data_IF_502291087941
#
_entry.id   IF_502291087941
#
_cell.length_a   1.000
_cell.length_b   1.000
_cell.length_c   1.000
_cell.angle_alpha   90.00
_cell.angle_beta   90.00
_cell.angle_gamma   90.00
#
_symmetry.space_group_name_H-M   'P 1'
#
loop_
_entity.id
_entity.type
_entity.pdbx_description
1 polymer ?
#
# COMPACT_ATOMS: atom_id res chain seq x y z
N UNK A 1 23.48 9.86 30.22
CA UNK A 1 23.52 9.40 29.07
C UNK A 1 24.53 8.13 29.74
N UNK A 2 23.62 6.76 29.95
CA UNK A 2 24.31 5.83 30.14
C UNK A 2 25.54 5.50 29.20
N UNK A 3 26.39 5.22 29.14
CA UNK A 3 27.91 4.64 27.85
C UNK A 3 27.44 3.68 28.09
N UNK A 4 27.05 2.62 27.00
CA UNK A 4 27.25 1.33 27.30
C UNK A 4 28.69 0.87 26.74
N UNK A 5 29.09 -0.51 27.92
CA UNK A 5 31.05 -0.71 27.19
C UNK A 5 30.61 -0.89 25.43
N UNK A 6 32.00 -0.60 24.94
CA UNK A 6 32.22 -1.08 23.78
C UNK A 6 32.04 -2.41 23.10
N UNK A 7 32.23 -3.35 24.13
CA UNK A 7 32.37 -4.54 24.14
C UNK A 7 30.65 -5.20 23.93
N UNK A 8 29.89 -4.24 24.73
CA UNK A 8 28.65 -4.30 24.93
C UNK A 8 27.94 -4.37 23.76
N UNK A 9 28.25 -2.95 22.82
CA UNK A 9 27.40 -2.51 21.64
C UNK A 9 28.01 -3.81 20.76
N UNK A 10 29.49 -3.70 20.67
CA UNK A 10 29.77 -4.82 19.58
C UNK A 10 28.56 -6.55 19.79
N UNK A 11 28.40 -6.27 20.53
CA UNK A 11 27.75 -8.17 20.60
C UNK A 11 26.28 -7.93 20.45
N UNK A 12 25.58 -6.50 21.18
CA UNK A 12 24.31 -6.18 20.39
C UNK A 12 24.07 -6.48 18.99
N UNK A 13 25.18 -5.49 18.31
CA UNK A 13 25.33 -4.95 17.46
C UNK A 13 25.21 -6.58 16.09
N UNK A 14 26.10 -7.61 16.30
CA UNK A 14 26.80 -8.86 15.78
C UNK A 14 25.04 -9.08 16.17
N UNK A 15 24.42 -9.67 17.23
CA UNK A 15 23.09 -10.09 17.65
C UNK A 15 22.01 -9.63 16.40
N UNK A 16 21.79 -8.26 16.44
CA UNK A 16 20.77 -7.56 15.79
C UNK A 16 21.33 -7.77 14.36
N UNK A 17 22.63 -7.74 14.11
CA UNK A 17 22.61 -8.39 12.24
C UNK A 17 22.51 -9.90 12.10
N UNK A 18 22.12 -10.44 13.05
CA UNK A 18 22.11 -11.97 12.77
C UNK A 18 20.39 -12.42 13.20
N UNK A 19 19.92 -11.39 13.81
CA UNK A 19 18.49 -11.82 14.26
C UNK A 19 17.33 -11.01 13.88
N UNK A 20 17.62 -9.67 13.68
CA UNK A 20 17.22 -8.37 13.24
C UNK A 20 16.43 -8.34 11.79
N UNK A 21 15.51 -8.81 10.81
CA UNK A 21 15.34 -8.46 9.74
C UNK A 21 16.28 -6.70 9.40
N UNK A 22 16.45 -6.34 8.05
CA UNK A 22 16.94 -5.40 7.66
C UNK A 22 18.28 -4.61 8.73
N UNK A 23 18.84 -5.29 9.38
CA UNK A 23 19.94 -4.61 10.23
C UNK A 23 21.19 -4.14 9.98
N UNK A 24 21.76 -4.73 8.61
CA UNK A 24 21.97 -4.82 7.33
C UNK A 24 21.96 -3.07 6.81
N UNK A 25 20.78 -2.41 6.85
CA UNK A 25 20.67 -1.48 6.12
C UNK A 25 21.18 -0.24 7.32
N UNK A 26 21.29 -0.55 8.87
CA UNK A 26 22.33 0.33 9.22
C UNK A 26 23.27 0.92 8.57
N UNK A 27 24.15 1.84 9.53
CA UNK A 27 25.67 2.07 9.04
C UNK A 27 26.10 3.33 10.27
N UNK A 28 27.24 3.29 10.01
CA UNK A 28 27.59 4.30 11.81
C UNK A 28 27.11 5.69 11.33
N UNK A 29 26.43 6.32 10.84
CA UNK A 29 25.94 7.38 10.57
C UNK A 29 24.62 7.62 10.60
N UNK A 30 23.89 6.47 10.30
CA UNK A 30 22.01 5.59 10.62
C UNK A 30 22.12 4.82 11.05
N UNK A 31 22.22 4.77 12.49
CA UNK A 31 21.96 3.36 13.52
C UNK A 31 20.91 3.25 13.06
N UNK A 32 20.36 2.07 13.49
CA UNK A 32 19.20 0.88 13.02
C UNK A 32 18.20 1.46 13.92
N UNK A 33 18.79 1.89 15.52
CA UNK A 33 17.71 2.95 16.00
C UNK A 33 16.94 3.84 15.59
N UNK A 34 17.77 5.10 14.77
CA UNK A 34 17.00 5.55 14.15
C UNK A 34 16.72 5.61 12.64
N UNK A 35 16.79 4.52 11.92
CA UNK A 35 15.99 3.65 10.61
C UNK A 35 14.77 2.98 11.65
N UNK A 36 14.95 2.21 12.42
CA UNK A 36 13.28 1.79 13.11
C UNK A 36 12.35 2.95 13.85
N UNK A 37 13.04 4.37 14.08
CA UNK A 37 12.29 5.29 14.79
C UNK A 37 11.27 5.86 13.05
N UNK A 38 12.29 6.44 12.10
CA UNK A 38 12.01 7.03 10.80
C UNK A 38 10.93 5.86 10.54
N UNK A 39 10.82 4.44 10.26
CA UNK A 39 10.28 3.80 9.75
C UNK A 39 8.78 3.90 10.45
N UNK A 40 8.46 4.37 11.81
CA UNK A 40 7.27 4.71 12.19
C UNK A 40 6.10 5.32 11.23
N UNK A 41 6.50 6.56 10.15
CA UNK A 41 5.65 7.01 9.73
C UNK A 41 4.89 6.03 8.58
N UNK A 42 6.05 4.83 8.08
CA UNK A 42 5.38 4.11 7.27
C UNK A 42 4.37 2.83 8.02
N UNK A 43 4.64 2.99 9.39
CA UNK A 43 3.60 2.16 10.18
C UNK A 43 2.02 3.16 10.54
N UNK A 44 2.93 4.07 10.67
CA UNK A 44 1.87 4.71 10.66
C UNK A 44 0.75 4.67 9.31
N UNK A 45 1.07 5.15 7.90
CA UNK A 45 0.53 4.90 6.66
C UNK A 45 -0.56 3.58 6.78
N UNK A 46 0.56 2.54 7.13
CA UNK A 46 0.41 1.17 7.36
C UNK A 46 -1.08 1.12 7.65
N UNK A 47 -1.10 1.38 9.19
CA UNK A 47 -2.85 1.46 10.24
C UNK A 47 -3.25 2.24 9.33
N UNK A 48 -3.91 3.38 8.29
CA UNK A 48 -3.88 4.52 8.04
C UNK A 48 -5.12 3.03 6.78
N UNK A 49 -4.14 2.86 5.88
CA UNK A 49 -4.96 2.10 4.86
C UNK A 49 -5.29 0.84 5.60
N UNK A 50 -4.92 0.21 6.39
CA UNK A 50 -6.07 -1.00 7.39
C UNK A 50 -7.26 -0.28 7.75
N UNK A 51 -7.66 1.26 8.42
CA UNK A 51 -8.34 1.62 8.49
C UNK A 51 -9.57 2.03 7.23
N UNK A 52 -8.70 2.47 5.99
CA UNK A 52 -9.70 3.03 5.24
C UNK A 52 -9.71 1.71 3.98
N UNK A 53 -9.28 1.42 4.15
CA UNK A 53 -9.47 0.15 2.55
C UNK A 53 -9.81 -1.07 3.25
N UNK A 54 -9.74 -1.23 4.52
CA UNK A 54 -10.57 -2.93 5.19
C UNK A 54 -11.68 -2.28 6.05
N UNK A 55 -11.64 -1.65 7.22
CA UNK A 55 -12.54 -1.60 8.39
C UNK A 55 -13.57 -0.78 8.05
N UNK A 56 -12.92 0.54 7.30
CA UNK A 56 -14.43 1.54 7.06
C UNK A 56 -14.69 1.27 5.80
N UNK A 57 -14.63 0.78 4.95
CA UNK A 57 -15.16 0.58 3.61
C UNK A 57 -16.51 -0.84 3.75
N UNK A 58 -16.21 -1.90 4.93
CA UNK A 58 -17.40 -2.84 5.25
C UNK A 58 -18.24 -2.45 5.88
N UNK A 59 -17.38 -1.66 7.11
CA UNK A 59 -18.53 -0.74 8.08
C UNK A 59 -19.60 -0.06 7.21
N UNK A 60 -19.13 0.47 6.06
CA UNK A 60 -19.99 1.61 5.14
C UNK A 60 -21.13 1.27 4.48
N UNK A 61 -19.97 -0.30 3.93
CA UNK A 61 -21.27 -0.71 3.11
C UNK A 61 -22.18 -1.90 3.39
N UNK A 62 -21.96 -2.87 4.82
CA UNK A 62 -22.42 -3.70 5.84
C UNK A 62 -23.46 -2.99 6.67
N UNK A 63 -22.31 -1.98 7.54
CA UNK A 63 -23.18 -1.52 8.37
C UNK A 63 -24.39 -0.49 8.56
N UNK A 64 -23.96 0.28 7.75
CA UNK A 64 -24.37 1.78 7.24
C UNK A 64 -25.30 1.79 6.10
N UNK A 65 -25.09 0.46 5.10
CA UNK A 65 -25.79 0.47 3.97
C UNK A 65 -25.62 1.32 2.95
N UNK A 66 -24.56 1.66 2.92
CA UNK A 66 -23.70 2.72 1.53
C UNK A 66 -23.40 1.84 0.31
N UNK A 67 -24.15 2.50 -0.73
CA UNK A 67 -23.56 1.78 -2.31
C UNK A 67 -22.15 1.60 -2.13
N UNK A 68 -21.58 0.34 -3.33
CA UNK A 68 -20.40 -0.34 -2.84
C UNK A 68 -19.84 0.97 -3.65
N UNK A 69 -20.31 1.27 -4.68
CA UNK A 69 -19.72 1.60 -6.24
C UNK A 69 -19.61 3.70 -5.20
N UNK A 70 -20.38 3.90 -4.07
CA UNK A 70 -19.96 5.19 -3.64
C UNK A 70 -19.23 5.22 -2.45
N UNK A 71 -18.87 4.27 -2.16
CA UNK A 71 -17.69 3.41 -1.39
C UNK A 71 -16.03 3.75 -1.67
N UNK A 72 -16.34 2.68 -2.83
CA UNK A 72 -14.85 2.57 -3.76
C UNK A 72 -14.87 4.30 -4.50
N UNK A 73 -15.80 4.92 -4.71
CA UNK A 73 -14.95 6.16 -5.19
C UNK A 73 -14.28 6.81 -4.40
N UNK A 74 -14.79 7.07 -2.77
CA UNK A 74 -14.44 7.50 -1.92
C UNK A 74 -13.23 7.34 -1.20
N UNK A 75 -12.87 5.47 -0.83
CA UNK A 75 -11.46 4.93 -0.88
C UNK A 75 -10.74 5.09 -2.35
N UNK A 76 -11.24 5.99 -3.33
CA UNK A 76 -10.21 5.60 -4.62
C UNK A 76 -9.53 7.11 -4.54
N UNK A 77 -10.73 7.95 -3.72
CA UNK A 77 -9.95 9.23 -3.95
C UNK A 77 -8.69 10.09 -3.27
N UNK A 78 -8.18 9.17 -2.17
CA UNK A 78 -6.94 9.52 -2.19
C UNK A 78 -5.83 9.02 -3.19
N UNK A 79 -6.17 7.98 -4.04
CA UNK A 79 -5.34 7.86 -5.19
C UNK A 79 -4.78 8.87 -6.16
N UNK A 80 -6.01 9.67 -6.38
CA UNK A 80 -5.76 10.66 -7.15
C UNK A 80 -4.97 11.25 -7.00
N UNK A 81 -4.71 11.47 -6.01
CA UNK A 81 -3.23 12.28 -5.61
C UNK A 81 -1.90 11.80 -5.79
N UNK A 82 -1.71 10.78 -6.26
CA UNK A 82 -0.65 9.81 -6.86
C UNK A 82 -0.42 10.67 -7.74
N UNK A 83 -0.60 11.44 -8.53
CA UNK A 83 0.21 12.07 -9.64
C UNK A 83 0.89 13.31 -9.08
N UNK A 84 0.33 14.19 -7.87
CA UNK A 84 0.85 15.23 -7.13
C UNK A 84 2.26 14.86 -6.39
N UNK A 85 2.36 13.71 -6.47
CA UNK A 85 3.36 13.04 -5.92
C UNK A 85 4.84 13.54 -6.11
N UNK A 86 4.89 13.84 -7.42
CA UNK A 86 6.17 14.06 -8.55
C UNK A 86 6.29 15.13 -7.83
N UNK A 87 5.46 16.27 -8.10
CA UNK A 87 4.91 17.72 -7.35
C UNK A 87 5.54 17.85 -6.19
N UNK A 88 5.19 17.06 -5.21
CA UNK A 88 5.56 17.07 -3.75
C UNK A 88 7.14 16.92 -3.63
N UNK A 89 7.44 15.78 -4.33
CA UNK A 89 8.59 15.69 -4.07
C UNK A 89 9.54 16.48 -4.57
N UNK A 90 8.95 17.58 -5.90
CA UNK A 90 10.18 18.10 -6.65
C UNK A 90 10.09 19.62 -5.73
N UNK A 91 8.89 20.40 -5.38
CA UNK A 91 8.61 21.14 -4.39
C UNK A 91 9.55 20.89 -2.82
N UNK A 92 9.18 19.84 -2.37
CA UNK A 92 10.01 19.04 -1.17
C UNK A 92 11.32 19.34 -1.84
N UNK A 93 12.03 19.39 -2.62
CA UNK A 93 13.73 19.28 -2.84
C UNK A 93 13.95 20.51 -2.93
N UNK A 94 13.33 21.33 -4.06
CA UNK A 94 13.82 22.58 -4.32
C UNK A 94 13.41 23.92 -2.83
N UNK A 95 12.05 23.23 -2.33
CA UNK A 95 11.71 24.32 -0.96
C UNK A 95 13.01 25.18 -0.33
N UNK A 96 12.78 26.36 -0.56
CA UNK A 96 13.82 27.15 1.01
C UNK A 96 13.21 27.49 2.28
N UNK A 97 13.33 26.81 2.72
CA UNK A 97 13.07 26.85 4.63
C UNK A 97 13.66 27.39 4.81
N UNK A 98 13.07 28.41 6.10
CA UNK A 98 13.43 29.39 6.78
C UNK A 98 14.67 28.72 8.08
N UNK A 99 13.92 27.52 8.27
CA UNK A 99 14.78 26.56 9.54
C UNK A 99 15.39 25.44 8.73
N UNK A 100 16.17 25.98 7.62
CA UNK A 100 17.05 24.97 6.84
C UNK A 100 16.71 23.59 6.76
N UNK A 101 15.35 23.43 6.86
CA UNK A 101 14.52 21.93 7.20
C UNK A 101 13.61 21.92 5.73
N UNK A 102 14.23 20.76 4.90
CA UNK A 102 13.42 20.88 3.20
C UNK A 102 12.35 19.70 3.22
N UNK A 103 12.12 18.77 4.23
CA UNK A 103 11.63 17.61 4.13
C UNK A 103 10.33 17.47 5.36
N UNK A 104 10.77 18.04 6.68
CA UNK A 104 9.87 17.91 7.67
C UNK A 104 8.94 18.62 7.54
N UNK A 105 8.66 20.20 6.72
CA UNK A 105 7.46 20.63 6.63
C UNK A 105 6.63 20.35 5.82
N UNK A 106 6.86 19.27 4.71
CA UNK A 106 5.73 18.62 3.86
C UNK A 106 5.57 17.20 5.46
N UNK A 107 6.37 17.12 5.87
CA UNK A 107 5.64 15.72 6.61
C UNK A 107 4.74 16.02 7.77
N UNK A 108 5.09 17.55 8.69
CA UNK A 108 4.26 17.65 9.17
C UNK A 108 2.62 18.10 8.57
N UNK A 109 2.89 19.09 7.32
CA UNK A 109 1.32 19.23 6.81
C UNK A 109 0.71 18.01 6.53
N UNK A 110 1.72 16.90 6.11
CA UNK A 110 1.12 15.75 6.25
C UNK A 110 0.29 14.80 7.28
N UNK A 111 0.65 14.99 7.99
CA UNK A 111 0.02 14.47 9.66
C UNK A 111 -1.06 15.48 9.88
N UNK A 112 -0.74 16.41 9.98
CA UNK A 112 -1.69 17.59 10.06
C UNK A 112 -3.12 16.80 9.15
N UNK A 113 -3.09 16.98 7.62
CA UNK A 113 -4.56 16.22 7.11
C UNK A 113 -4.70 15.13 7.14
N UNK A 114 -3.62 14.16 7.78
CA UNK A 114 -4.37 12.85 8.22
C UNK A 114 -4.78 12.71 9.16
N UNK A 115 -4.88 13.54 10.04
CA UNK A 115 -5.29 13.75 11.73
C UNK A 115 -6.51 14.35 11.55
N UNK A 116 -6.53 15.58 10.97
CA UNK A 116 -7.68 16.46 10.86
C UNK A 116 -9.18 15.13 10.09
N UNK A 117 -8.54 14.75 8.64
CA UNK A 117 -9.27 14.32 7.99
C UNK A 117 -9.78 12.85 8.76
N UNK A 118 -9.14 11.92 9.65
CA UNK A 118 -9.19 11.19 11.01
C UNK A 118 -10.58 11.63 11.35
N UNK A 119 -9.93 12.52 11.78
CA UNK A 119 -11.13 13.01 13.33
C UNK A 119 -12.35 13.62 12.35
N UNK A 120 -12.65 14.33 11.53
CA UNK A 120 -13.83 14.46 10.68
C UNK A 120 -14.22 13.12 10.83
N UNK A 121 -13.59 12.31 9.72
CA UNK A 121 -14.19 10.74 9.13
C UNK A 121 -15.38 10.09 9.66
N UNK A 122 -15.27 9.91 11.46
CA UNK A 122 -16.44 9.32 12.00
C UNK A 122 -17.75 10.50 11.91
N UNK A 123 -17.90 11.31 12.02
CA UNK A 123 -18.77 12.50 11.79
C UNK A 123 -19.37 12.41 10.65
N UNK A 124 -18.79 12.49 10.07
CA UNK A 124 -19.61 12.57 8.45
C UNK A 124 -19.83 11.10 8.11
N UNK A 125 -19.29 10.27 8.85
CA UNK A 125 -20.19 8.86 8.44
C UNK A 125 -21.16 8.24 9.31
N UNK A 126 -21.20 8.91 10.28
CA UNK A 126 -22.94 9.21 11.20
C UNK A 126 -23.79 9.85 10.27
N UNK A 127 -23.76 10.75 9.76
CA UNK A 127 -24.68 11.58 8.47
C UNK A 127 -25.28 10.18 8.07
N UNK A 128 -24.44 9.57 7.27
CA UNK A 128 -24.74 9.03 5.67
C UNK A 128 -25.76 7.99 6.56
N UNK A 129 -26.10 7.56 7.83
CA UNK A 129 -27.36 6.72 8.27
C UNK A 129 -28.68 7.81 8.58
N UNK A 130 -28.58 8.98 8.20
CA UNK A 130 -29.90 9.72 9.18
C UNK A 130 -31.04 9.53 8.02
N UNK A 131 -32.20 9.79 8.63
CA UNK A 131 -33.34 10.11 8.32
C UNK A 131 -34.07 11.07 7.47
N UNK A 132 -33.29 11.90 7.42
CA UNK A 132 -32.99 13.17 6.00
C UNK A 132 -32.02 12.98 5.17
N UNK A 133 -32.86 13.87 4.23
CA UNK A 133 -31.86 13.88 2.22
C UNK A 133 -30.68 14.76 2.36
N UNK A 134 -31.09 16.35 3.39
CA UNK A 134 -30.28 16.88 3.90
C UNK A 134 -28.99 16.48 4.17
N UNK A 135 -29.17 15.77 5.48
CA UNK A 135 -28.42 15.36 6.56
C UNK A 135 -27.38 14.72 5.95
N UNK A 136 -28.13 13.27 5.07
CA UNK A 136 -27.48 12.31 4.32
C UNK A 136 -26.23 12.84 2.83
N UNK A 137 -26.56 14.08 2.80
CA UNK A 137 -25.74 14.73 1.32
C UNK A 137 -24.51 15.27 2.20
N UNK A 138 -25.01 16.21 3.32
CA UNK A 138 -23.88 16.43 4.33
C UNK A 138 -22.93 15.46 4.70
N UNK A 139 -23.76 14.85 5.19
CA UNK A 139 -22.38 13.25 5.45
C UNK A 139 -21.49 12.96 4.34
N UNK A 140 -22.37 12.40 3.24
CA UNK A 140 -21.23 12.52 1.82
C UNK A 140 -20.36 13.60 1.42
N UNK A 141 -20.76 14.87 1.72
CA UNK A 141 -19.45 15.95 1.39
C UNK A 141 -18.30 15.92 2.40
N UNK A 142 -19.20 15.42 3.58
CA UNK A 142 -18.37 15.21 4.69
C UNK A 142 -17.16 14.27 4.86
N UNK A 143 -17.76 13.35 3.99
CA UNK A 143 -16.91 12.20 4.23
C UNK A 143 -15.77 12.00 3.02
N UNK A 144 -16.28 11.85 2.00
CA UNK A 144 -14.80 12.95 0.52
C UNK A 144 -14.23 13.82 1.24
N UNK A 145 -14.78 14.79 1.68
CA UNK A 145 -13.78 15.67 2.42
C UNK A 145 -12.50 15.37 3.16
N UNK A 146 -13.23 14.44 4.43
CA UNK A 146 -12.09 12.97 5.07
C UNK A 146 -11.57 12.78 4.32
N UNK A 147 -11.94 11.86 3.39
CA UNK A 147 -11.25 10.73 2.43
C UNK A 147 -10.13 11.67 1.57
N UNK A 148 -10.31 12.47 0.92
CA UNK A 148 -9.41 13.67 0.47
C UNK A 148 -8.31 14.31 1.50
N UNK A 149 -8.92 14.75 2.66
CA UNK A 149 -7.53 14.69 3.40
C UNK A 149 -7.11 13.88 3.89
N UNK A 150 -7.25 12.95 4.13
CA UNK A 150 -6.19 11.47 4.88
C UNK A 150 -5.49 11.08 3.28
N UNK A 151 -5.61 11.34 2.23
CA UNK A 151 -5.16 11.31 1.24
C UNK A 151 -4.29 11.56 0.95
N UNK A 152 -4.42 13.05 0.84
CA UNK A 152 -3.44 14.22 0.55
C UNK A 152 -2.31 14.11 1.79
N UNK A 153 -2.41 14.02 3.01
CA UNK A 153 -1.85 13.63 4.04
C UNK A 153 -1.06 12.24 3.92
N UNK A 154 -1.74 11.28 3.08
CA UNK A 154 -1.02 10.28 3.40
C UNK A 154 0.57 10.16 2.02
N UNK A 155 -0.04 10.62 0.73
CA UNK A 155 0.56 10.97 -0.20
C UNK A 155 1.70 11.57 0.45
N UNK A 156 1.44 12.95 0.89
CA UNK A 156 2.69 14.09 1.19
C UNK A 156 3.38 13.22 2.08
N UNK A 157 3.13 12.75 3.54
CA UNK A 157 3.83 11.91 4.45
C UNK A 157 4.50 11.60 3.80
N UNK A 158 4.22 10.29 3.07
CA UNK A 158 4.88 9.15 2.38
C UNK A 158 6.61 9.12 1.30
N UNK A 159 5.73 10.57 0.42
CA UNK A 159 6.18 11.23 -0.22
C UNK A 159 7.63 11.57 -0.12
N UNK A 160 7.86 12.70 0.70
CA UNK A 160 8.29 13.71 1.88
C UNK A 160 9.51 12.71 2.89
N UNK A 161 8.69 11.50 3.47
CA UNK A 161 9.24 10.52 4.37
C UNK A 161 10.58 9.66 4.03
N UNK A 162 9.85 9.16 2.31
CA UNK A 162 10.74 8.06 1.54
C UNK A 162 12.15 8.77 1.11
N UNK A 163 11.71 10.07 0.54
CA UNK A 163 12.59 11.02 0.18
C UNK A 163 13.88 11.18 1.37
N UNK A 164 12.81 11.29 2.53
CA UNK A 164 14.12 12.24 3.79
C UNK A 164 14.93 10.68 4.06
N UNK A 165 14.45 9.60 3.78
CA UNK A 165 15.27 8.16 4.36
C UNK A 165 16.26 7.87 2.96
N UNK A 166 15.71 8.27 1.90
CA UNK A 166 16.79 8.51 0.36
C UNK A 166 17.98 9.40 0.88
N UNK A 167 17.56 10.32 1.22
CA UNK A 167 18.85 11.73 1.23
C UNK A 167 19.61 11.45 2.60
N UNK A 168 19.06 10.66 3.96
CA UNK A 168 19.84 10.01 4.73
C UNK A 168 20.66 9.09 4.51
N UNK A 169 20.01 8.20 3.77
CA UNK A 169 20.98 6.64 3.82
C UNK A 169 22.16 6.96 2.55
N UNK A 170 23.19 5.99 2.96
CA UNK A 170 23.97 5.97 1.67
C UNK A 170 23.52 4.86 0.50
N UNK A 171 24.31 5.67 -0.40
CA UNK A 171 24.09 5.08 -1.90
C UNK A 171 23.62 3.78 -2.18
N UNK A 172 24.72 2.90 -1.28
CA UNK A 172 24.47 1.43 -1.37
C UNK A 172 23.71 0.96 -0.57
N UNK A 173 23.29 1.29 0.67
CA UNK A 173 21.95 1.27 1.46
C UNK A 173 20.51 1.31 0.83
N UNK A 174 20.51 2.49 0.15
CA UNK A 174 19.32 2.86 -0.12
C UNK A 174 17.91 1.39 -0.59
N UNK A 175 18.29 1.09 -1.25
CA UNK A 175 17.21 -0.29 -1.43
C UNK A 175 16.87 -1.02 -0.04
N UNK A 176 17.90 -1.53 0.64
CA UNK A 176 17.70 -1.81 2.04
C UNK A 176 16.75 -1.10 2.75
N UNK A 177 16.80 0.22 3.08
CA UNK A 177 16.58 1.53 3.83
C UNK A 177 14.82 1.31 3.21
N UNK A 178 14.85 1.58 1.78
CA UNK A 178 13.30 1.83 1.08
C UNK A 178 12.58 0.09 1.67
N UNK A 179 13.33 -0.92 1.47
CA UNK A 179 12.89 -2.44 1.57
C UNK A 179 12.62 -2.32 3.24
N UNK A 180 13.00 -1.98 4.28
CA UNK A 180 12.63 -2.11 5.35
C UNK A 180 11.64 -0.80 5.89
N UNK A 181 11.43 -0.10 5.04
CA UNK A 181 10.08 1.08 5.35
C UNK A 181 8.87 0.48 4.71
N UNK A 182 8.49 0.04 3.47
CA UNK A 182 7.87 -1.23 3.03
C UNK A 182 7.16 -2.23 3.90
N UNK A 183 8.71 -2.61 4.69
CA UNK A 183 8.25 -3.94 5.36
C UNK A 183 7.32 -3.07 7.03
N UNK A 184 8.32 -2.16 7.14
CA UNK A 184 7.42 -1.53 8.46
C UNK A 184 6.08 -0.58 7.94
N UNK A 185 5.67 -0.69 6.80
CA UNK A 185 4.32 -0.41 6.07
C UNK A 185 3.19 -1.28 6.35
N UNK A 186 3.73 -2.83 6.03
CA UNK A 186 3.36 -4.29 5.77
C UNK A 186 2.91 -4.30 7.28
N UNK A 187 3.88 -4.22 8.37
CA UNK A 187 3.91 -4.65 10.01
C UNK A 187 2.46 -3.64 10.29
N UNK A 188 2.54 -2.36 9.77
CA UNK A 188 1.68 -1.09 10.19
C UNK A 188 0.07 -1.83 9.87
N UNK A 189 -0.21 -2.11 8.95
CA UNK A 189 -1.52 -2.58 8.00
C UNK A 189 -1.89 -4.09 8.77
N UNK A 190 -0.77 -5.01 9.54
CA UNK A 190 -1.22 -6.27 9.79
C UNK A 190 -2.20 -5.62 11.51
N UNK A 191 -1.23 -4.99 11.96
CA UNK A 191 -1.41 -4.92 13.47
C UNK A 191 -2.62 -4.14 13.51
N UNK A 192 -2.41 -3.09 12.90
CA UNK A 192 -3.79 -2.03 12.54
C UNK A 192 -4.68 -2.56 12.54
N UNK A 193 -5.08 -3.65 11.54
CA UNK A 193 -6.37 -4.65 11.12
C UNK A 193 -6.58 -5.43 11.91
N UNK A 194 -5.57 -6.11 12.87
CA UNK A 194 -5.93 -7.23 14.23
C UNK A 194 -6.31 -6.38 15.23
N UNK A 195 -5.83 -4.89 15.32
CA UNK A 195 -6.16 -4.01 16.17
C UNK A 195 -7.95 -3.53 16.27
N UNK A 196 -7.98 -2.94 14.98
CA UNK A 196 -9.06 -2.61 14.87
C UNK A 196 -10.06 -3.55 14.64
N UNK A 197 -9.66 -4.94 14.10
CA UNK A 197 -10.81 -6.00 14.08
C UNK A 197 -11.45 -6.09 15.55
N UNK A 198 -10.13 -6.48 16.87
CA UNK A 198 -10.43 -6.53 17.80
C UNK A 198 -11.81 -5.47 18.75
N UNK A 199 -11.11 -4.44 18.31
CA UNK A 199 -11.86 -3.37 19.32
C UNK A 199 -12.88 -3.19 18.67
N UNK A 200 -13.75 -3.24 16.98
CA UNK A 200 -14.56 -3.25 16.43
C UNK A 200 -15.69 -4.64 16.64
N UNK A 201 -15.22 -5.67 17.54
CA UNK A 201 -15.96 -6.85 17.56
C UNK A 201 -17.04 -6.88 17.89
N UNK A 202 -17.72 -5.98 18.88
CA UNK A 202 -19.19 -5.39 19.39
C UNK A 202 -19.41 -4.58 18.73
N UNK A 203 -19.60 -3.77 17.48
CA UNK A 203 -19.77 -3.20 16.53
C UNK A 203 -21.00 -2.20 17.34
N UNK A 204 -20.72 -0.78 17.52
CA UNK A 204 -21.66 -0.05 17.98
C UNK A 204 -20.99 1.65 17.14
N UNK A 205 -22.03 2.38 17.14
CA UNK A 205 -21.69 4.20 16.27
C UNK A 205 -20.78 4.64 17.39
N UNK A 206 -20.85 4.78 18.39
CA UNK A 206 -20.16 5.43 19.74
C UNK A 206 -18.52 4.45 19.44
N UNK A 207 -18.62 3.55 19.40
CA UNK A 207 -17.27 2.35 19.67
C UNK A 207 -16.57 3.32 17.50
N UNK A 208 -16.66 3.13 16.93
CA UNK A 208 -16.57 3.92 15.50
C UNK A 208 -15.62 5.08 16.08
N UNK A 209 -16.53 5.62 16.47
CA UNK A 209 -16.31 7.44 16.34
C UNK A 209 -14.98 7.09 17.85
N UNK A 210 -14.92 6.54 18.60
CA UNK A 210 -13.62 6.21 19.59
C UNK A 210 -12.84 5.74 18.46
N UNK A 211 -13.04 4.05 17.78
CA UNK A 211 -11.52 4.17 17.83
C UNK A 211 -10.83 4.88 15.97
N UNK A 212 -11.76 5.65 15.30
CA UNK A 212 -11.51 6.20 14.49
C UNK A 212 -10.64 7.27 14.89
N UNK A 213 -10.81 8.23 15.85
CA UNK A 213 -9.93 8.85 16.70
C UNK A 213 -9.36 8.67 17.36
N UNK A 214 -9.41 7.68 18.25
CA UNK A 214 -8.04 6.80 18.48
C UNK A 214 -7.21 6.60 17.90
N UNK A 215 -7.26 6.26 16.60
CA UNK A 215 -6.35 6.13 15.16
C UNK A 215 -5.64 6.92 14.86
N UNK A 216 -6.56 8.13 14.98
CA UNK A 216 -6.21 9.77 14.70
C UNK A 216 -5.39 9.95 15.22
N UNK A 217 -5.00 9.87 16.46
CA UNK A 217 -4.18 10.27 17.77
C UNK A 217 -2.85 9.31 16.99
N UNK A 218 -3.31 7.97 16.98
CA UNK A 218 -2.08 7.37 17.19
C UNK A 218 -1.21 7.27 16.49
N UNK A 219 -2.04 7.81 14.82
CA UNK A 219 -1.13 7.90 13.96
C UNK A 219 -0.63 9.26 13.51
N UNK A 220 -0.98 10.22 14.02
CA UNK A 220 -0.16 11.51 14.66
C UNK A 220 0.74 11.21 15.54
N UNK A 221 0.63 10.79 16.68
CA UNK A 221 1.87 10.29 17.86
C UNK A 221 2.83 9.45 17.11
N UNK A 222 2.92 8.29 15.94
CA UNK A 222 4.11 7.72 15.22
C UNK A 222 4.85 8.55 14.33
N UNK A 223 3.59 9.30 13.77
CA UNK A 223 4.20 10.31 13.15
C UNK A 223 5.36 11.26 13.87
N UNK A 224 4.93 11.75 14.18
CA UNK A 224 5.79 12.45 15.36
C UNK A 224 6.70 12.11 15.83
N UNK A 225 6.75 11.02 16.42
CA UNK A 225 7.63 10.24 16.92
C UNK A 225 8.96 9.62 16.12
N UNK A 226 8.46 9.81 14.34
CA UNK A 226 9.46 9.37 13.32
C UNK A 226 9.91 10.46 13.04
N UNK A 227 10.09 11.63 12.90
CA UNK A 227 9.91 12.71 12.83
C UNK A 227 11.12 13.44 13.91
N UNK A 228 11.45 12.91 14.60
CA UNK A 228 12.04 13.35 15.65
C UNK A 228 13.24 13.63 15.63
N UNK A 229 13.94 14.57 15.23
CA UNK A 229 15.68 14.65 15.15
C UNK A 229 16.01 14.03 13.82
N UNK A 230 15.30 13.90 12.85
CA UNK A 230 15.35 13.19 11.57
C UNK A 230 16.51 13.76 10.28
N UNK A 231 16.27 14.95 10.42
CA UNK A 231 16.65 16.09 9.42
C UNK A 231 17.99 16.95 9.63
N UNK A 232 18.79 17.08 9.00
CA UNK A 232 20.01 18.02 9.68
C UNK A 232 20.03 19.23 8.94
N UNK A 233 20.25 20.52 9.74
CA UNK A 233 19.61 21.70 9.49
C UNK A 233 20.79 21.63 7.77
N UNK A 234 20.18 22.18 6.86
CA UNK A 234 21.12 22.42 5.62
C UNK A 234 21.23 24.31 5.37
N UNK A 235 22.29 24.49 5.76
CA UNK A 235 22.58 25.54 6.01
C UNK A 235 23.21 26.61 4.41
N UNK A 236 23.33 25.73 3.41
CA UNK A 236 23.40 25.93 2.04
C UNK A 236 22.51 25.36 1.29
N UNK A 237 22.24 26.89 0.26
CA UNK A 237 20.93 26.38 -0.75
C UNK A 237 21.91 25.72 -1.85
N UNK A 238 21.52 24.52 -1.94
CA UNK A 238 21.90 23.44 -3.35
C UNK A 238 21.50 24.25 -4.86
N UNK A 239 21.94 25.08 -5.63
CA UNK A 239 21.96 25.04 -6.49
C UNK A 239 21.85 23.98 -7.46
N UNK A 240 20.72 23.15 -7.41
CA UNK A 240 20.44 22.32 -8.91
C UNK A 240 19.47 22.82 -9.60
N UNK A 241 20.03 23.46 -10.66
CA UNK A 241 18.85 23.98 -11.89
C UNK A 241 18.46 22.41 -12.31
N UNK A 242 16.89 22.55 -11.84
CA UNK A 242 16.05 21.59 -12.75
C UNK A 242 16.34 21.27 -13.96
N UNK A 243 17.13 19.99 -15.08
CA UNK A 243 16.62 19.99 -15.98
C UNK A 243 14.76 19.71 -15.95
N UNK A 244 14.30 20.48 -17.17
CA UNK A 244 12.45 20.25 -16.94
C UNK A 244 12.08 19.05 -17.11
N UNK A 245 11.04 18.83 -16.24
CA UNK A 245 10.70 17.48 -15.83
C UNK A 245 10.23 17.07 -17.59
N UNK A 246 9.48 17.62 -18.55
CA UNK A 246 9.28 16.83 -19.85
C UNK A 246 10.31 16.24 -20.25
N UNK A 247 11.56 17.03 -20.39
CA UNK A 247 12.88 16.15 -21.21
C UNK A 247 12.98 14.97 -20.29
N UNK A 248 13.34 14.82 -19.16
CA UNK A 248 13.48 13.55 -18.47
C UNK A 248 12.65 12.33 -18.91
N UNK A 249 11.47 13.14 -18.97
CA UNK A 249 10.09 12.31 -19.00
C UNK A 249 10.18 11.52 -20.39
N UNK A 250 10.08 12.32 -21.58
CA UNK A 250 10.72 11.53 -22.77
C UNK A 250 11.64 10.91 -23.02
N UNK A 251 12.94 11.54 -22.43
CA UNK A 251 14.20 10.13 -22.00
C UNK A 251 13.56 8.72 -21.08
N UNK A 252 12.91 8.66 -20.51
CA UNK A 252 12.58 7.50 -19.55
C UNK A 252 11.83 6.56 -20.72
N UNK A 253 10.67 7.50 -21.24
CA UNK A 253 9.58 7.13 -22.06
C UNK A 253 10.31 6.12 -23.20
N UNK A 254 11.45 6.74 -23.87
CA UNK A 254 12.24 6.40 -24.89
C UNK A 254 13.00 4.81 -24.28
N UNK A 255 13.16 4.87 -23.10
CA UNK A 255 14.07 3.36 -22.52
C UNK A 255 13.35 2.29 -22.98
N UNK A 256 14.33 1.52 -23.49
CA UNK A 256 13.91 -0.28 -24.25
C UNK A 256 12.58 -0.77 -23.41
N UNK A 257 11.78 -1.32 -23.84
CA UNK A 257 10.37 -2.10 -22.96
C UNK A 257 10.26 -1.20 -21.58
N UNK A 258 10.11 0.45 -21.51
CA UNK A 258 9.75 0.84 -20.82
C UNK A 258 7.83 1.08 -20.44
N UNK A 259 7.81 1.17 -22.12
CA UNK A 259 5.72 1.26 -21.88
C UNK A 259 5.49 0.22 -21.66
N UNK A 260 6.13 -1.04 -22.22
CA UNK A 260 5.77 -2.69 -21.90
C UNK A 260 5.79 -2.76 -20.03
N UNK A 261 6.71 -2.59 -19.32
CA UNK A 261 6.77 -2.15 -18.44
C UNK A 261 5.57 -1.45 -17.08
N UNK A 262 5.50 -0.63 -18.06
CA UNK A 262 4.48 0.40 -17.04
C UNK A 262 3.38 -0.32 -17.34
N UNK A 263 2.91 -0.88 -18.35
CA UNK A 263 1.57 -1.39 -18.74
C UNK A 263 1.34 -2.91 -18.07
N UNK A 264 2.39 -3.34 -17.92
CA UNK A 264 2.07 -4.53 -16.85
C UNK A 264 2.66 -4.55 -15.52
N UNK A 265 2.91 -3.26 -14.85
CA UNK A 265 2.49 -2.10 -13.64
C UNK A 265 0.72 -2.47 -13.50
N UNK A 266 0.60 -1.53 -14.15
CA UNK A 266 -0.57 -0.88 -14.64
C UNK A 266 -2.01 -2.29 -14.30
N UNK A 267 -1.67 -3.01 -15.25
CA UNK A 267 -2.90 -4.06 -14.80
C UNK A 267 -2.58 -5.28 -14.14
N UNK A 268 -1.37 -5.53 -13.90
CA UNK A 268 -0.86 -6.52 -12.33
C UNK A 268 -1.49 -5.43 -11.04
N UNK A 269 -1.12 -4.55 -11.15
CA UNK A 269 -1.49 -3.52 -10.15
C UNK A 269 -3.81 -3.65 -10.15
N UNK A 270 -3.87 -3.18 -11.10
CA UNK A 270 -5.59 -3.31 -11.24
C UNK A 270 -6.29 -4.38 -10.78
N UNK A 271 -5.28 -6.03 -11.51
CA UNK A 271 -5.67 -7.42 -10.90
C UNK A 271 -5.58 -7.98 -9.71
N UNK A 272 -4.73 -6.94 -8.18
CA UNK A 272 -4.71 -6.93 -7.62
C UNK A 272 -5.69 -6.24 -6.42
N UNK A 273 -5.88 -5.14 -6.93
CA UNK A 273 -6.01 -4.18 -6.20
C UNK A 273 -7.67 -3.74 -6.18
N UNK A 274 -8.33 -4.09 -7.34
CA UNK A 274 -10.10 -3.90 -7.24
C UNK A 274 -10.70 -4.82 -6.42
N UNK A 275 -10.74 -6.22 -5.66
CA UNK A 275 -11.05 -6.44 -4.67
C UNK A 275 -10.90 -5.99 -3.24
N UNK A 276 -9.71 -4.91 -3.57
CA UNK A 276 -9.40 -4.62 -1.67
C UNK A 276 -10.56 -3.64 -1.17
N UNK A 277 -11.49 -3.31 -2.04
CA UNK A 277 -12.88 -2.64 -1.49
C UNK A 277 -14.13 -3.25 -1.31
N UNK A 278 -13.87 -4.67 -2.05
CA UNK A 278 -15.38 -5.83 -1.74
C UNK A 278 -14.70 -6.89 -1.34
N UNK A 279 -13.51 -7.17 -0.90
CA UNK A 279 -13.62 -8.43 -0.13
C UNK A 279 -13.91 -8.49 1.03
N UNK A 280 -13.31 -7.16 1.98
CA UNK A 280 -14.25 -7.42 3.36
C UNK A 280 -15.49 -7.41 3.33
N UNK A 281 -16.39 -6.34 2.69
CA UNK A 281 -17.63 -6.85 2.45
C UNK A 281 -18.24 -7.80 2.03
N UNK A 282 -17.89 -8.82 1.01
CA UNK A 282 -18.49 -10.25 0.59
C UNK A 282 -18.38 -10.85 1.62
N UNK A 283 -17.31 -10.78 2.40
CA UNK A 283 -17.27 -11.35 4.06
C UNK A 283 -18.43 -11.04 4.92
N UNK A 284 -19.10 -9.84 4.67
CA UNK A 284 -20.08 -9.81 5.97
C UNK A 284 -21.53 -9.97 5.21
N UNK A 285 -21.28 -9.37 3.56
CA UNK A 285 -23.34 -10.10 2.61
C UNK A 285 -23.18 -11.26 2.73
N UNK A 286 -22.59 -11.53 1.89
CA UNK A 286 -22.59 -12.94 1.75
C UNK A 286 -22.18 -14.44 2.44
N UNK A 287 -20.88 -14.30 3.28
CA UNK A 287 -20.75 -15.37 3.97
C UNK A 287 -20.86 -15.01 5.80
N UNK A 288 -21.93 -13.77 5.85
CA UNK A 288 -22.38 -13.63 7.39
C UNK A 288 -21.77 -13.29 8.37
N UNK A 289 -20.30 -12.73 8.32
CA UNK A 289 -19.07 -12.96 8.86
C UNK A 289 -19.23 -11.39 9.72
N UNK A 290 -18.62 -11.34 10.76
CA UNK A 290 -18.26 -10.10 11.81
C UNK A 290 -17.26 -8.94 11.44
N UNK A 291 -17.46 -8.16 12.19
CA UNK A 291 -16.32 -6.93 11.60
C UNK A 291 -14.86 -7.70 11.85
N UNK A 292 -14.63 -8.35 13.09
CA UNK A 292 -13.18 -8.22 13.96
C UNK A 292 -12.94 -9.24 12.71
N UNK A 293 -13.80 -10.63 12.23
CA UNK A 293 -13.29 -11.38 11.26
C UNK A 293 -12.80 -11.02 9.98
N UNK A 294 -13.54 -10.18 9.43
CA UNK A 294 -13.35 -9.48 8.28
C UNK A 294 -12.27 -8.75 8.06
N UNK A 295 -11.75 -7.85 9.49
CA UNK A 295 -10.68 -6.90 9.23
C UNK A 295 -9.60 -8.22 9.43
N UNK A 296 -9.99 -8.94 9.80
CA UNK A 296 -8.34 -9.93 10.07
C UNK A 296 -8.09 -10.62 8.92
N UNK A 297 -9.11 -10.82 7.61
CA UNK A 297 -8.58 -10.71 6.28
C UNK A 297 -7.54 -9.74 5.89
N UNK A 298 -7.66 -8.52 5.94
CA UNK A 298 -6.16 -7.76 5.28
C UNK A 298 -5.33 -7.94 6.62
N UNK A 299 -5.74 -8.37 7.64
CA UNK A 299 -4.02 -8.86 8.25
C UNK A 299 -3.15 -10.33 7.91
N UNK A 300 -4.27 -10.87 6.93
CA UNK A 300 -4.18 -11.94 6.78
C UNK A 300 -3.17 -11.78 5.17
N UNK A 301 -3.74 -10.79 4.81
CA UNK A 301 -3.45 -10.52 3.12
C UNK A 301 -2.07 -9.53 3.54
N UNK A 302 -2.09 -8.86 4.69
CA UNK A 302 -0.53 -8.16 4.60
C UNK A 302 0.33 -9.61 5.16
N UNK A 303 -0.14 -10.20 6.00
CA UNK A 303 0.88 -11.13 6.75
C UNK A 303 1.42 -12.19 5.06
N UNK A 304 0.80 -12.33 4.30
CA UNK A 304 0.57 -13.16 2.89
C UNK A 304 2.05 -12.22 2.22
N UNK A 305 1.34 -10.56 2.04
CA UNK A 305 2.47 -10.28 1.42
C UNK A 305 4.10 -10.06 2.31
N UNK A 306 4.09 -10.08 3.29
CA UNK A 306 5.35 -9.85 4.19
C UNK A 306 5.82 -11.03 3.74
N UNK A 307 5.49 -12.28 3.95
CA UNK A 307 5.99 -13.71 3.67
C UNK A 307 6.75 -13.33 1.96
N UNK A 308 5.41 -12.94 1.18
CA UNK A 308 5.87 -12.93 -0.18
C UNK A 308 7.25 -11.90 -0.36
N UNK A 309 7.57 -10.82 0.25
CA UNK A 309 8.73 -10.32 0.14
C UNK A 309 9.70 -11.04 0.71
N UNK A 310 10.22 -11.56 2.00
CA UNK A 310 10.38 -12.21 2.47
C UNK A 310 11.43 -13.46 1.56
N UNK A 311 10.51 -14.37 0.96
CA UNK A 311 10.57 -15.64 0.18
C UNK A 311 11.49 -14.33 -1.32
N UNK A 312 10.95 -13.75 -1.95
CA UNK A 312 11.51 -13.07 -3.17
C UNK A 312 12.74 -12.62 -2.77
N UNK A 313 13.22 -11.84 -1.97
CA UNK A 313 14.26 -11.54 -1.56
C UNK A 313 15.30 -13.27 -1.66
N UNK A 314 14.76 -14.05 -0.88
CA UNK A 314 15.70 -15.90 -1.00
C UNK A 314 15.77 -15.94 -2.23
N UNK A 315 14.83 -15.79 -3.09
CA UNK A 315 14.76 -16.38 -4.41
C UNK A 315 15.75 -15.76 -5.24
N UNK A 316 15.90 -14.47 -5.11
CA UNK A 316 16.65 -13.72 -6.01
C UNK A 316 18.34 -13.73 -5.47
N UNK A 317 18.48 -14.03 -4.15
CA UNK A 317 19.70 -14.73 -3.82
C UNK A 317 20.56 -15.32 -4.48
N UNK A 318 19.44 -16.50 -4.70
CA UNK A 318 19.70 -18.08 -5.55
C UNK A 318 19.64 -17.77 -6.78
N UNK A 319 19.38 -16.67 -7.84
CA UNK A 319 19.90 -16.00 -8.69
C UNK A 319 18.39 -16.22 -9.50
N UNK A 320 17.00 -16.14 -8.99
CA UNK A 320 16.20 -15.95 -9.71
C UNK A 320 16.25 -14.37 -10.41
N UNK A 321 15.23 -14.78 -11.78
CA UNK A 321 15.30 -13.15 -12.17
C UNK A 321 14.25 -12.60 -11.43
N UNK A 322 14.11 -11.05 -11.76
CA UNK A 322 12.61 -10.57 -10.91
C UNK A 322 11.88 -10.18 -11.87
N UNK A 323 11.32 -10.91 -12.72
CA UNK A 323 10.33 -11.09 -14.26
C UNK A 323 9.86 -12.20 -13.76
N UNK A 324 10.57 -13.39 -13.28
CA UNK A 324 9.99 -15.05 -12.95
C UNK A 324 9.83 -14.70 -11.52
N UNK A 325 9.90 -14.08 -10.62
CA UNK A 325 9.32 -14.21 -9.04
C UNK A 325 8.54 -12.80 -9.51
N UNK A 326 7.95 -12.06 -10.03
CA UNK A 326 6.57 -11.42 -10.28
C UNK A 326 5.91 -12.44 -10.98
N UNK A 327 6.23 -13.18 -11.78
CA UNK A 327 5.01 -13.80 -12.28
C UNK A 327 4.58 -15.30 -11.77
N UNK A 328 5.76 -15.77 -10.98
CA UNK A 328 5.11 -16.32 -9.58
C UNK A 328 4.40 -15.89 -8.91
N UNK A 329 4.05 -14.55 -8.44
CA UNK A 329 2.90 -13.60 -8.25
C UNK A 329 2.02 -13.82 -8.34
N UNK A 330 1.43 -13.57 -9.86
CA UNK A 330 0.67 -13.54 -10.77
C UNK A 330 0.16 -14.83 -11.00
N UNK A 331 0.64 -15.87 -11.02
CA UNK A 331 0.36 -17.31 -10.98
C UNK A 331 -0.07 -17.98 -9.74
N UNK A 332 0.20 -17.24 -8.29
CA UNK A 332 -0.44 -17.79 -7.14
C UNK A 332 -1.97 -17.22 -6.77
N UNK A 333 -2.14 -15.42 -7.94
CA UNK A 333 -3.05 -15.10 -7.52
C UNK A 333 -4.14 -15.22 -7.97
N UNK A 334 -4.41 -16.45 -9.41
CA UNK A 334 -5.06 -17.08 -9.86
C UNK A 334 -5.94 -18.05 -8.79
N UNK A 335 -5.16 -19.55 -8.10
CA UNK A 335 -6.19 -19.74 -7.77
C UNK A 335 -6.40 -19.40 -5.76
N UNK A 336 -5.56 -18.31 -5.76
CA UNK A 336 -6.60 -17.13 -4.61
C UNK A 336 -8.01 -16.70 -4.88
N UNK A 337 -8.05 -16.17 -6.00
CA UNK A 337 -9.23 -15.54 -6.49
C UNK A 337 -9.89 -16.86 -6.65
N UNK A 338 -9.59 -17.80 -7.06
CA UNK A 338 -10.35 -19.04 -7.53
C UNK A 338 -10.95 -19.42 -6.28
N UNK A 339 -10.09 -19.55 -5.14
CA UNK A 339 -10.60 -19.91 -3.79
C UNK A 339 -11.80 -18.84 -2.95
N UNK A 340 -11.33 -17.22 -3.37
CA UNK A 340 -12.59 -16.75 -2.98
C UNK A 340 -13.85 -16.90 -3.43
N UNK A 341 -13.54 -16.80 -4.95
CA UNK A 341 -15.22 -17.23 -5.42
C UNK A 341 -15.73 -18.64 -5.47
N UNK A 342 -14.84 -19.21 -5.04
CA UNK A 342 -15.38 -20.66 -4.12
C UNK A 342 -15.77 -21.19 -2.94
N UNK A 343 -15.89 -20.11 -1.93
CA UNK A 343 -15.92 -19.82 -0.79
C UNK A 343 -17.30 -19.89 -0.17
N UNK A 344 -18.29 -19.29 -1.41
CA UNK A 344 -19.77 -18.82 -0.74
C UNK A 344 -20.23 -20.11 -1.27
N UNK A 345 -20.31 -20.93 -2.71
CA UNK A 345 -21.08 -21.71 -2.88
C UNK A 345 -20.32 -23.24 -2.36
N UNK A 346 -19.25 -23.13 -1.44
CA UNK A 346 -18.97 -24.23 -0.54
C UNK A 346 -18.97 -24.03 0.44
N UNK A 347 -19.79 -22.78 0.78
CA UNK A 347 -20.09 -22.30 2.38
C UNK A 347 -18.48 -22.94 3.25
N UNK A 348 -17.67 -22.23 2.98
CA UNK A 348 -16.28 -22.12 3.23
C UNK A 348 -15.19 -21.22 3.89
N UNK A 349 -15.48 -20.68 5.26
CA UNK A 349 -14.34 -19.85 5.73
C UNK A 349 -13.48 -20.06 5.53
N UNK A 350 -12.36 -20.65 5.36
CA UNK A 350 -11.28 -21.43 5.20
C UNK A 350 -11.01 -21.59 4.16
N UNK A 351 -11.60 -21.26 2.99
CA UNK A 351 -11.54 -21.25 1.87
C UNK A 351 -11.26 -20.16 1.40
N UNK A 352 -12.04 -19.18 1.78
CA UNK A 352 -12.11 -17.30 1.84
C UNK A 352 -10.96 -17.16 2.62
N UNK A 353 -10.81 -17.41 3.84
CA UNK A 353 -9.41 -17.07 3.97
C UNK A 353 -7.83 -17.89 3.47
N UNK A 354 -7.75 -18.61 2.93
CA UNK A 354 -7.01 -19.29 1.99
C UNK A 354 -6.58 -18.54 0.81
N UNK A 355 -7.75 -18.27 0.20
CA UNK A 355 -7.51 -17.16 -0.79
C UNK A 355 -7.34 -15.83 -0.76
N UNK A 356 -7.48 -15.39 0.54
CA UNK A 356 -7.33 -14.25 0.60
C UNK A 356 -5.41 -14.09 1.33
N UNK A 357 -4.99 -14.78 1.51
CA UNK A 357 -4.02 -15.19 1.98
C UNK A 357 -2.60 -15.29 1.08
N UNK A 358 -3.49 -16.04 0.09
CA UNK A 358 -2.72 -16.29 -1.57
C UNK A 358 -2.66 -15.62 -2.26
N UNK A 359 -3.98 -14.18 -2.44
CA UNK A 359 -4.26 -13.21 -2.93
C UNK A 359 -2.79 -12.07 -2.54
N UNK A 360 -3.00 -11.77 -1.42
CA UNK A 360 -1.86 -11.03 -0.40
C UNK A 360 -0.26 -11.33 -1.20
N UNK A 361 0.18 -12.34 -0.90
CA UNK A 361 1.12 -13.57 -1.03
C UNK A 361 1.49 -12.85 -2.65
N UNK A 362 0.48 -12.90 -3.47
CA UNK A 362 0.91 -13.11 -5.05
C UNK A 362 0.83 -11.61 -5.01
N UNK A 363 -0.08 -10.42 -4.63
CA UNK A 363 -0.03 -9.14 -5.05
C UNK A 363 1.21 -8.85 -4.57
N UNK A 364 2.12 -9.52 -3.28
CA UNK A 364 3.34 -9.02 -2.63
C UNK A 364 4.45 -9.53 -3.46
N UNK A 365 5.02 -10.46 -3.81
CA UNK A 365 5.15 -11.16 -4.94
C UNK A 365 5.41 -10.35 -6.04
N UNK A 366 4.56 -10.10 -7.04
CA UNK A 366 4.71 -9.16 -7.78
C UNK A 366 4.96 -7.99 -8.00
N UNK A 367 4.29 -7.39 -6.45
CA UNK A 367 5.53 -5.32 -6.33
C UNK A 367 6.91 -5.50 -5.92
N UNK A 368 6.78 -6.68 -4.97
CA UNK A 368 8.74 -6.94 -5.03
C UNK A 368 9.02 -6.97 -6.32
N UNK A 369 9.17 -7.94 -7.66
CA UNK A 369 9.99 -7.91 -7.99
C UNK A 369 9.71 -6.48 -9.34
N UNK A 370 8.32 -6.23 -9.62
CA UNK A 370 8.12 -4.73 -10.12
C UNK A 370 9.43 -3.68 -9.74
N UNK A 371 9.68 -3.92 -8.26
CA UNK A 371 10.11 -2.61 -7.81
C UNK A 371 11.82 -2.82 -8.44
N UNK A 372 12.21 -4.25 -8.08
CA UNK A 372 13.31 -4.84 -8.66
C UNK A 372 13.71 -4.10 -9.95
N UNK A 373 12.87 -4.65 -10.76
CA UNK A 373 12.77 -4.26 -12.39
C UNK A 373 13.23 -3.09 -12.45
N UNK A 374 11.84 -2.31 -11.86
CA UNK A 374 12.29 -0.53 -12.02
C UNK A 374 13.19 -0.01 -11.50
N UNK A 375 14.45 -0.86 -10.59
CA UNK A 375 15.20 0.00 -10.02
C UNK A 375 16.66 -0.97 -11.10
N UNK A 376 16.36 -1.89 -11.99
CA UNK A 376 17.38 -2.40 -12.44
C UNK A 376 17.72 -1.62 -13.88
N UNK A 377 16.44 -1.36 -14.61
CA UNK A 377 16.07 -0.54 -15.86
C UNK A 377 17.20 0.24 -15.71
N UNK A 378 17.26 1.39 -15.00
CA UNK A 378 17.74 2.68 -15.83
C UNK A 378 19.50 2.52 -15.48
N UNK A 379 19.97 3.17 -17.16
CA UNK A 379 21.11 3.52 -17.08
C UNK A 379 21.49 5.01 -15.61
N UNK A 380 22.97 4.94 -15.36
CA UNK A 380 23.23 5.66 -14.47
C UNK A 380 22.05 7.31 -14.16
N UNK A 381 21.52 8.03 -13.34
CA UNK A 381 20.79 9.22 -13.17
C UNK A 381 19.46 9.14 -13.30
N UNK A 382 18.35 8.10 -13.70
CA UNK A 382 16.96 8.50 -13.94
C UNK A 382 16.23 7.15 -12.69
N UNK A 383 16.81 6.58 -12.19
CA UNK A 383 16.47 5.56 -10.95
C UNK A 383 15.14 6.14 -10.22
N UNK A 384 15.82 7.71 -9.45
CA UNK A 384 14.22 8.08 -9.20
C UNK A 384 13.20 8.48 -10.03
N UNK A 385 13.43 8.50 -11.13
CA UNK A 385 12.47 9.24 -12.27
C UNK A 385 11.74 7.41 -12.21
N UNK A 386 12.46 6.89 -12.66
CA UNK A 386 11.73 5.31 -13.21
C UNK A 386 10.72 4.82 -12.11
N UNK A 387 11.80 5.10 -11.16
CA UNK A 387 10.10 4.72 -9.82
C UNK A 387 9.42 5.68 -9.37
N UNK A 388 9.54 6.58 -9.59
CA UNK A 388 8.37 7.72 -9.48
C UNK A 388 7.15 7.37 -10.80
N UNK A 389 7.43 7.01 -11.84
CA UNK A 389 6.94 6.63 -12.88
C UNK A 389 6.21 5.29 -12.41
N UNK A 390 6.51 4.57 -12.14
CA UNK A 390 6.65 2.79 -11.84
C UNK A 390 5.50 3.18 -10.56
N UNK A 391 5.69 3.82 -9.37
CA UNK A 391 4.61 4.43 -7.96
C UNK A 391 3.52 5.25 -8.47
N UNK A 392 3.73 5.87 -9.52
CA UNK A 392 2.24 6.48 -9.63
C UNK A 392 1.82 5.70 -11.13
N UNK A 393 2.21 5.18 -11.62
CA UNK A 393 1.13 3.68 -12.91
C UNK A 393 0.74 3.06 -11.69
N UNK A 394 1.72 2.79 -10.88
CA UNK A 394 0.80 1.55 -9.69
C UNK A 394 -0.14 1.99 -8.77
N UNK A 395 0.33 3.15 -8.23
CA UNK A 395 -1.28 4.12 -7.36
C UNK A 395 -2.54 4.40 -8.16
N UNK A 396 -2.25 4.85 -9.73
CA UNK A 396 -2.93 5.60 -10.00
C UNK A 396 -4.51 4.13 -10.36
N UNK A 397 -3.38 3.24 -10.94
CA UNK A 397 -4.32 2.06 -11.71
C UNK A 397 -4.51 1.30 -10.58
N UNK A 398 -4.16 0.91 -9.41
CA UNK A 398 -5.09 0.65 -8.03
C UNK A 398 -6.52 1.80 -7.69
N UNK A 399 -6.10 2.74 -7.67
CA UNK A 399 -7.41 3.56 -7.30
C UNK A 399 -8.54 3.46 -8.58
N UNK A 400 -8.10 3.52 -9.33
CA UNK A 400 -9.07 3.23 -10.84
C UNK A 400 -9.68 2.13 -10.86
N UNK A 401 -9.32 1.18 -10.47
CA UNK A 401 -9.61 -0.34 -10.35
C UNK A 401 -10.57 -0.72 -9.23
N UNK A 402 -10.31 0.10 -7.57
CA UNK A 402 -10.73 -0.26 -6.79
C UNK A 402 -12.37 0.73 -7.37
N UNK A 403 -12.41 1.90 -7.74
CA UNK A 403 -13.16 3.04 -8.27
C UNK A 403 -14.13 1.89 -9.32
N UNK A 404 -13.58 1.44 -10.24
CA UNK A 404 -14.50 0.42 -11.26
C UNK A 404 -14.94 -0.92 -10.66
N UNK A 405 -14.10 -1.73 -9.76
CA UNK A 405 -14.84 -2.44 -8.96
C UNK A 405 -16.05 -2.53 -8.27
N UNK A 406 -15.91 -1.48 -7.30
CA UNK A 406 -17.28 -1.23 -6.71
C UNK A 406 -18.52 -0.55 -7.70
N UNK A 407 -18.19 -0.47 -8.81
CA UNK A 407 -19.47 0.00 -9.49
C UNK A 407 -19.65 -0.88 -10.98
N UNK A 408 -18.78 -2.00 -11.14
CA UNK A 408 -18.94 -3.46 -11.59
C UNK A 408 -19.72 -4.22 -10.81
N UNK A 409 -19.31 -4.34 -9.49
CA UNK A 409 -20.02 -4.81 -8.10
C UNK A 409 -21.40 -4.76 -8.54
N UNK A 410 -21.87 -3.25 -7.83
CA UNK A 410 -23.71 -2.93 -7.69
C UNK A 410 -24.27 -2.63 -9.33
N UNK A 411 -23.56 -2.03 -9.93
CA UNK A 411 -24.32 -2.18 -11.63
C UNK A 411 -24.31 -3.25 -11.97
N UNK A 412 -23.74 -4.85 -11.50
CA UNK A 412 -24.07 -5.97 -12.23
C UNK A 412 -25.37 -6.77 -11.28
N UNK A 413 -24.96 -6.35 -9.70
CA UNK A 413 -25.48 -6.73 -8.69
C UNK A 413 -27.64 -6.91 -9.21
N UNK A 414 -27.58 -4.80 -9.73
CA UNK A 414 -28.99 -4.57 -9.88
C UNK A 414 -29.55 -5.67 -10.98
N UNK A 415 -28.88 -5.70 -12.43
CA UNK A 415 -29.35 -5.98 -13.25
C UNK A 415 -29.36 -7.51 -13.01
N UNK A 416 -28.74 -8.00 -12.16
CA UNK A 416 -29.11 -9.59 -11.68
C UNK A 416 -30.36 -9.96 -10.62
N UNK A 417 -30.58 -8.74 -10.00
CA UNK A 417 -31.64 -9.02 -9.39
C UNK A 417 -32.85 -8.54 -10.30
N UNK A 418 -32.63 -7.79 -11.13
CA UNK A 418 -33.93 -7.39 -12.18
C UNK A 418 -33.96 -8.59 -12.99
N UNK A 419 -33.88 -10.11 -12.40
CA UNK A 419 -33.87 -11.33 -13.45
C UNK A 419 -33.30 -11.80 -14.76
N UNK A 420 -32.96 -10.58 -15.27
CA UNK A 420 -32.04 -10.50 -17.00
C UNK A 420 -31.08 -11.45 -17.21
N UNK A 421 -30.19 -12.40 -16.20
CA UNK A 421 -29.42 -13.49 -16.34
C UNK A 421 -30.13 -14.61 -16.02
N UNK A 422 -31.43 -14.52 -15.29
CA UNK A 422 -31.99 -15.61 -14.58
C UNK A 422 -31.66 -16.02 -13.30
N UNK A 423 -32.48 -17.12 -12.60
CA UNK A 423 -32.34 -17.13 -11.38
C UNK A 423 -31.53 -17.27 -10.62
N UNK A 424 -30.78 -18.02 -11.24
CA UNK A 424 -29.32 -18.54 -10.77
C UNK A 424 -28.34 -17.70 -10.45
N UNK A 425 -28.21 -16.80 -10.77
CA UNK A 425 -26.94 -15.20 -11.12
C UNK A 425 -28.23 -13.84 -9.88
N UNK A 426 -29.17 -14.22 -9.70
CA UNK A 426 -29.83 -13.46 -8.85
C UNK A 426 -29.69 -13.39 -7.36
N UNK A 427 -28.55 -14.11 -7.19
CA UNK A 427 -27.70 -13.82 -5.31
C UNK A 427 -26.87 -12.99 -5.18
N UNK A 428 -26.36 -12.28 -4.74
CA UNK A 428 -26.02 -11.28 -4.04
C UNK A 428 -24.39 -11.67 -3.85
N UNK A 429 -24.19 -12.66 -3.83
CA UNK A 429 -22.49 -13.33 -4.41
C UNK A 429 -22.20 -12.87 -6.02
N UNK A 430 -23.21 -12.60 -6.57
CA UNK A 430 -22.96 -12.87 -8.39
C UNK A 430 -22.39 -11.44 -8.91
N UNK A 431 -22.59 -9.91 -8.12
CA UNK A 431 -21.60 -9.00 -8.67
C UNK A 431 -19.92 -9.01 -8.17
N UNK A 432 -20.05 -9.59 -6.80
CA UNK A 432 -18.52 -10.07 -6.46
C UNK A 432 -17.98 -11.16 -7.30
N UNK A 433 -18.87 -12.09 -7.48
CA UNK A 433 -18.09 -12.97 -8.63
C UNK A 433 -17.86 -12.80 -9.85
N UNK A 434 -18.75 -11.47 -10.14
CA UNK A 434 -18.05 -11.14 -11.69
C UNK A 434 -16.95 -10.34 -11.80
N UNK A 435 -16.57 -9.38 -10.55
CA UNK A 435 -15.18 -8.64 -10.05
C UNK A 435 -13.93 -9.77 -10.27
N UNK A 436 -14.67 -11.06 -9.46
CA UNK A 436 -12.94 -11.99 -8.63
C UNK A 436 -12.88 -12.61 -10.36
N UNK A 437 -13.92 -12.59 -10.96
CA UNK A 437 -13.41 -13.60 -12.25
C UNK A 437 -12.36 -12.43 -13.50
N UNK A 438 -12.97 -10.81 -13.22
CA UNK A 438 -12.30 -9.87 -14.12
C UNK A 438 -10.81 -10.15 -13.63
N UNK A 439 -10.52 -9.85 -12.39
CA UNK A 439 -9.28 -9.73 -11.64
C UNK A 439 -8.63 -11.09 -12.29
N UNK A 440 -8.78 -12.44 -12.13
CA UNK A 440 -8.33 -13.74 -12.96
C UNK A 440 -7.93 -13.42 -13.95
N UNK A 441 -8.98 -12.82 -15.13
CA UNK A 441 -8.45 -12.33 -16.38
C UNK A 441 -7.42 -10.90 -16.50
N UNK A 442 -7.34 -10.17 -15.82
CA UNK A 442 -6.37 -9.58 -15.84
C UNK A 442 -5.42 -9.69 -15.22
N UNK A 443 -5.10 -11.13 -14.50
CA UNK A 443 -4.18 -11.48 -14.02
C UNK A 443 -2.84 -12.39 -15.42
N UNK A 444 -4.19 -13.17 -16.01
CA UNK A 444 -3.67 -13.90 -17.46
C UNK A 444 -2.81 -12.48 -18.32
N UNK A 445 -3.91 -12.03 -18.30
CA UNK A 445 -3.12 -10.32 -19.16
C UNK A 445 -1.82 -10.02 -18.87
N UNK A 446 -1.70 -9.93 -17.60
CA UNK A 446 -0.30 -9.03 -17.10
C UNK A 446 0.50 -10.16 -17.27
N UNK A 447 0.13 -11.63 -17.12
CA UNK A 447 1.19 -12.73 -17.01
C UNK A 447 2.02 -12.34 -18.36
N UNK A 448 0.66 -12.72 -19.71
CA UNK A 448 1.32 -12.90 -21.07
C UNK A 448 1.95 -11.10 -21.93
N UNK A 449 1.90 -10.21 -20.85
CA UNK A 449 2.34 -8.89 -21.61
C UNK A 449 3.74 -8.90 -20.51
N UNK A 450 4.19 -9.82 -19.20
CA UNK A 450 5.25 -10.09 -18.59
C UNK A 450 6.35 -10.77 -19.76
N UNK A 451 5.62 -11.57 -20.46
CA UNK A 451 6.39 -13.11 -20.81
C UNK A 451 7.69 -12.07 -21.81
N UNK A 452 7.89 -11.24 -22.54
CA UNK A 452 8.75 -10.97 -23.43
C UNK A 452 10.22 -9.93 -22.15
N UNK A 453 8.80 -9.44 -21.50
CA UNK A 453 10.49 -8.92 -20.50
C UNK A 453 11.27 -9.68 -20.06
N UNK A 454 11.12 -11.08 -19.55
CA UNK A 454 11.88 -12.32 -19.43
C UNK A 454 13.22 -12.79 -20.14
N UNK A 455 12.83 -12.39 -21.17
CA UNK A 455 13.49 -13.11 -22.57
C UNK A 455 14.94 -12.30 -22.87
N UNK A 456 15.49 -10.71 -22.31
CA UNK A 456 16.58 -10.26 -22.43
C UNK A 456 17.62 -10.70 -21.70
N UNK A 457 18.15 -10.97 -20.11
CA UNK A 457 18.85 -10.94 -19.27
C UNK A 457 19.12 -12.33 -18.78
N UNK A 458 19.96 -13.20 -19.41
CA UNK A 458 20.42 -14.36 -19.65
C UNK A 458 21.93 -14.20 -19.55
N UNK A 459 22.84 -12.84 -19.79
CA UNK A 459 23.69 -12.53 -19.36
C UNK A 459 24.82 -11.43 -18.93
N UNK A 460 23.86 -11.26 -17.72
CA UNK A 460 24.59 -9.79 -17.15
C UNK A 460 24.59 -9.93 -15.48
N UNK A 461 23.94 -10.69 -14.69
CA UNK A 461 24.40 -10.56 -13.41
C UNK A 461 25.03 -11.25 -12.59
N UNK A 462 26.13 -10.51 -12.09
CA UNK A 462 26.84 -10.73 -11.44
C UNK A 462 27.09 -10.31 -10.42
N UNK A 463 26.29 -9.06 -9.82
CA UNK A 463 26.09 -8.37 -9.15
C UNK A 463 24.46 -8.16 -8.55
N UNK A 464 23.81 -9.03 -7.75
CA UNK A 464 22.69 -9.26 -7.19
C UNK A 464 22.92 -8.06 -5.78
N UNK A 465 21.62 -6.85 -6.20
CA UNK A 465 21.20 -5.99 -4.58
C UNK A 465 20.90 -7.16 -3.83
N UNK A 466 21.80 -7.27 -3.04
CA UNK A 466 21.25 -8.24 -1.59
C UNK A 466 19.65 -7.19 -0.87
N UNK A 467 18.88 -7.87 -1.02
CA UNK A 467 17.57 -7.69 -0.28
C UNK A 467 18.13 -8.37 1.55
N UNK A 468 17.65 -6.99 2.08
CA UNK A 468 18.17 -7.53 3.65
C UNK A 468 17.04 -8.40 4.47
N UNK A 469 16.31 -8.60 4.06
CA UNK A 469 15.31 -10.45 4.78
C UNK A 469 16.27 -11.20 3.90
N UNK A 470 17.12 -11.63 3.09
CA UNK A 470 17.93 -12.68 2.63
C UNK A 470 19.01 -12.87 3.56
N UNK A 471 19.25 -12.29 4.66
CA UNK A 471 20.20 -12.29 5.71
C UNK A 471 19.39 -13.17 6.77
N UNK A 472 18.06 -13.62 6.82
CA UNK A 472 17.26 -14.07 8.04
C UNK A 472 18.27 -15.54 8.04
N UNK A 473 18.54 -15.80 9.66
CA UNK A 473 19.04 -17.19 10.05
C UNK A 473 18.14 -18.25 9.37
N UNK A 474 18.32 -19.15 8.93
CA UNK A 474 18.00 -20.74 8.76
C UNK A 474 17.67 -21.18 10.22
#
# INVERSE_FOLDING_TARGET
MIQVPFKVRDKINAFALRYVPFADAASADLPLSRLLRLSLFQTAIGMTMALLVGTLNRVMIVELGVPAWWVALSVALPLFFAPLRALIGYRSDTHPSALGLRRLPYLWIGNIFLFGGLSIMPFALLLLNDSTIETVWMGRIGACLAFLLVGAGMQTTQTAGLALATDIAQPEKRPRVVALLHSAMLVGLIVGSGLLGWLLKDFTPTKLVQVVQGSALLVAVLNLTSLWKQEARQTKRGEREPDGFSKNWRQIISLPNMKRFLWTVGIGSCAFSMQDIILEPYGGEVLHLNVSFTSSLTALSGAGALIAFALAARLMVKGLDACRVSAFGLLTGLPGFACVLLAAPMDSVWLFRAGTSLIGFGGGMFSVGMLIIAMEMPEKGLTGMVLGAWGAVQATSSGLSMAVGGILKDSFSNFASSGYFGEALMDKSSGYGLVFALEMLLLFIALVAMAPLSRKKQSQFSNSVQFGLAELPN
#
